data_IF_736939959285
#
_entry.id   IF_736939959285
#
_cell.length_a   1.000
_cell.length_b   1.000
_cell.length_c   1.000
_cell.angle_alpha   90.00
_cell.angle_beta   90.00
_cell.angle_gamma   90.00
#
_symmetry.space_group_name_H-M   'P 1'
#
loop_
_entity.id
_entity.type
_entity.pdbx_description
1 polymer ?
#
# COMPACT_ATOMS: atom_id res chain seq x y z
N UNK A 1 -0.18 -12.60 10.76
CA UNK A 1 -1.44 -11.70 10.43
C UNK A 1 -2.58 -12.00 11.35
N UNK A 2 -2.54 -10.87 12.98
CA UNK A 2 -4.29 -10.86 13.12
C UNK A 2 -4.66 -9.46 12.46
N UNK A 3 -5.96 -10.18 12.62
CA UNK A 3 -6.54 -8.62 11.99
C UNK A 3 -6.72 -7.38 12.97
N UNK A 4 -6.85 -6.33 13.01
CA UNK A 4 -6.56 -5.43 13.93
C UNK A 4 -7.80 -4.05 13.55
N UNK A 5 -8.38 -3.26 14.63
CA UNK A 5 -9.04 -2.09 13.71
C UNK A 5 -8.38 -0.94 13.70
N UNK A 6 -8.50 -0.86 12.17
CA UNK A 6 -7.43 0.33 11.95
C UNK A 6 -8.60 1.76 12.50
N UNK A 7 -7.82 2.26 12.87
CA UNK A 7 -8.31 3.90 13.57
C UNK A 7 -8.23 4.93 12.21
N UNK A 8 -9.41 5.91 11.88
CA UNK A 8 -9.15 6.71 10.40
C UNK A 8 -10.44 7.90 11.03
N UNK A 9 -10.21 8.77 10.66
CA UNK A 9 -11.27 9.70 11.05
C UNK A 9 -12.15 9.22 9.31
N UNK A 10 -13.49 9.64 9.44
CA UNK A 10 -14.40 9.39 8.67
C UNK A 10 -14.59 10.86 7.99
N UNK A 11 -13.98 10.31 6.29
CA UNK A 11 -14.16 11.27 5.14
C UNK A 11 -14.96 10.94 4.19
N UNK A 12 -15.86 10.18 4.70
CA UNK A 12 -16.91 9.88 3.79
C UNK A 12 -18.42 9.76 4.01
N UNK A 13 -19.62 9.93 3.40
CA UNK A 13 -20.78 9.90 3.44
C UNK A 13 -21.12 8.55 4.11
N UNK A 14 -22.08 8.25 4.84
CA UNK A 14 -23.00 7.15 5.31
C UNK A 14 -23.72 6.61 4.29
N UNK A 15 -23.30 6.17 3.50
CA UNK A 15 -24.21 5.59 2.21
C UNK A 15 -23.66 3.98 1.90
N UNK A 16 -24.76 3.06 1.89
CA UNK A 16 -24.76 1.60 1.37
C UNK A 16 -23.34 1.31 1.05
N UNK A 17 -23.00 0.42 1.25
CA UNK A 17 -21.45 -0.08 0.93
C UNK A 17 -21.67 -0.90 -0.35
N UNK A 18 -21.18 -0.02 -1.09
CA UNK A 18 -20.45 -0.72 -2.58
C UNK A 18 -19.51 -1.78 -2.33
N UNK A 19 -20.16 -2.91 -2.63
CA UNK A 19 -19.02 -4.53 -2.84
C UNK A 19 -17.53 -3.87 -2.75
N UNK A 20 -17.21 -2.50 -3.62
CA UNK A 20 -15.52 -2.41 -3.81
C UNK A 20 -15.29 -1.14 -3.37
N UNK A 21 -14.28 -1.55 -2.66
CA UNK A 21 -13.20 -1.14 -1.89
C UNK A 21 -12.33 0.04 -2.27
N UNK A 22 -12.24 -0.34 -3.71
CA UNK A 22 -11.54 0.38 -4.30
C UNK A 22 -11.67 2.09 -4.28
N UNK A 23 -10.43 2.87 -4.22
CA UNK A 23 -11.11 4.42 -3.89
C UNK A 23 -11.39 4.96 -5.06
N UNK A 24 -11.02 4.55 -6.29
CA UNK A 24 -11.91 5.09 -7.51
C UNK A 24 -13.88 4.90 -7.49
N UNK A 25 -13.48 3.70 -6.78
CA UNK A 25 -15.37 3.68 -6.74
C UNK A 25 -16.08 4.11 -5.50
N UNK A 26 -15.26 4.68 -4.26
CA UNK A 26 -15.74 5.70 -4.00
C UNK A 26 -15.49 7.34 -3.68
N UNK A 27 -15.38 7.60 -4.75
CA UNK A 27 -14.90 9.10 -4.84
C UNK A 27 -16.25 10.08 -4.76
N UNK A 28 -16.86 9.67 -5.62
CA UNK A 28 -18.62 10.28 -5.27
C UNK A 28 -18.99 10.13 -3.67
N UNK A 29 -18.18 9.83 -2.62
CA UNK A 29 -18.66 9.93 -1.25
C UNK A 29 -18.09 10.62 -0.45
N UNK A 30 -17.06 10.96 -1.01
CA UNK A 30 -16.14 11.84 -0.19
C UNK A 30 -16.73 13.12 -0.01
N UNK A 31 -16.71 13.46 1.05
CA UNK A 31 -17.38 14.65 1.99
C UNK A 31 -16.12 15.90 1.62
N UNK A 32 -16.94 17.13 1.51
CA UNK A 32 -15.93 18.46 1.48
C UNK A 32 -14.77 18.72 2.12
N UNK A 33 -14.84 17.91 3.43
CA UNK A 33 -14.42 18.30 4.79
C UNK A 33 -13.38 16.67 4.88
N UNK A 34 -14.07 16.09 4.29
CA UNK A 34 -13.19 14.52 4.14
C UNK A 34 -12.03 14.69 3.01
N UNK A 35 -12.10 15.45 1.84
CA UNK A 35 -11.48 15.55 0.71
C UNK A 35 -9.95 16.72 1.43
N UNK A 36 -10.48 17.73 2.14
CA UNK A 36 -9.27 18.44 2.64
C UNK A 36 -9.03 17.38 4.18
N UNK A 37 -9.02 16.86 4.76
CA UNK A 37 -8.45 15.57 5.67
C UNK A 37 -7.30 14.82 4.93
N UNK A 38 -8.14 14.01 3.93
CA UNK A 38 -7.29 13.23 2.66
C UNK A 38 -6.04 14.00 2.14
N UNK A 39 -6.45 15.09 1.61
CA UNK A 39 -5.30 15.87 0.91
C UNK A 39 -4.13 16.01 1.64
N UNK A 40 -4.30 16.18 3.23
CA UNK A 40 -3.39 16.13 3.93
C UNK A 40 -3.07 15.47 5.13
N UNK A 41 -3.69 14.23 5.20
CA UNK A 41 -3.32 12.76 5.50
C UNK A 41 -3.51 12.63 6.92
N UNK A 42 -4.32 14.19 7.37
CA UNK A 42 -5.05 13.96 8.99
C UNK A 42 -6.41 13.18 9.01
N UNK A 43 -7.06 12.43 8.32
CA UNK A 43 -7.62 11.06 8.37
C UNK A 43 -7.16 9.95 9.40
N UNK A 44 -5.59 9.89 8.65
CA UNK A 44 -5.12 8.76 9.04
C UNK A 44 -4.27 8.84 10.15
N UNK A 45 -4.43 10.28 11.12
CA UNK A 45 -3.74 10.28 12.40
C UNK A 45 -4.07 9.51 13.70
N UNK A 46 -5.15 9.56 13.56
CA UNK A 46 -5.98 8.21 14.70
C UNK A 46 -4.90 6.69 14.81
N UNK A 47 -4.52 6.69 13.62
CA UNK A 47 -3.36 5.15 13.32
C UNK A 47 -2.36 5.43 14.12
N UNK A 48 -1.77 6.34 14.58
CA UNK A 48 -1.02 6.40 15.87
C UNK A 48 -0.95 5.88 17.22
N UNK A 49 -2.62 6.00 17.33
CA UNK A 49 -2.88 5.40 18.58
C UNK A 49 -2.72 3.40 18.12
N UNK A 50 -2.98 3.35 16.95
CA UNK A 50 -2.38 1.84 16.36
C UNK A 50 -1.02 1.55 16.83
N UNK A 51 -0.21 2.57 16.65
CA UNK A 51 0.84 2.05 16.65
C UNK A 51 1.59 2.38 18.09
N UNK A 52 1.12 2.98 19.11
CA UNK A 52 1.37 2.96 20.41
C UNK A 52 0.83 1.69 21.15
N UNK A 53 -0.74 0.95 20.50
CA UNK A 53 -1.16 -0.18 20.94
C UNK A 53 -0.05 -1.55 20.63
N UNK A 54 0.90 -1.22 19.07
CA UNK A 54 1.77 -1.98 19.06
C UNK A 54 0.85 -3.25 17.84
N UNK A 55 -0.28 -2.64 17.15
CA UNK A 55 -1.27 -3.00 16.75
C UNK A 55 -0.24 -2.96 14.41
N UNK A 56 0.70 -1.59 14.79
CA UNK A 56 0.69 -1.06 13.70
C UNK A 56 2.30 -0.30 13.55
N UNK A 57 3.61 -0.28 13.16
CA UNK A 57 4.25 0.41 13.07
C UNK A 57 4.55 1.31 11.74
N UNK A 58 5.34 2.11 12.59
CA UNK A 58 5.70 3.73 11.64
C UNK A 58 5.84 3.46 10.32
N UNK A 59 6.51 2.49 10.03
CA UNK A 59 7.16 1.87 8.46
C UNK A 59 6.80 0.17 8.12
N UNK A 60 6.33 0.43 7.48
CA UNK A 60 5.66 -1.08 7.13
C UNK A 60 5.13 -1.24 5.87
N UNK A 61 4.55 -2.46 5.52
CA UNK A 61 3.62 -2.75 4.30
C UNK A 61 2.25 -2.43 5.12
N UNK A 62 1.54 -1.40 3.70
CA UNK A 62 0.39 -0.73 4.11
C UNK A 62 -0.50 -2.01 4.70
N UNK A 63 -1.77 -1.25 5.39
CA UNK A 63 -2.62 -2.61 5.83
C UNK A 63 -3.84 -2.58 4.68
N UNK A 64 -4.44 -3.80 4.40
CA UNK A 64 -5.59 -3.56 3.44
C UNK A 64 -6.98 -4.08 4.52
N UNK A 65 -8.33 -4.24 4.21
CA UNK A 65 -8.83 -4.10 4.49
C UNK A 65 -9.36 -6.27 4.31
N UNK A 66 -9.50 -6.70 5.12
CA UNK A 66 -9.86 -8.33 5.42
C UNK A 66 -10.04 -8.61 3.89
N UNK A 67 -11.36 -7.96 3.62
CA UNK A 67 -11.73 -8.82 2.32
C UNK A 67 -10.88 -8.53 0.60
N UNK A 68 -9.57 -7.43 0.90
CA UNK A 68 -8.82 -6.76 -0.34
C UNK A 68 -7.58 -7.82 0.16
N UNK A 69 -7.91 -8.04 1.57
CA UNK A 69 -6.81 -9.17 1.54
C UNK A 69 -6.37 -10.29 1.25
N UNK A 70 -7.96 -11.00 1.98
CA UNK A 70 -8.20 -12.42 1.09
C UNK A 70 -8.04 -12.31 -0.72
N UNK A 71 -8.55 -11.38 -1.42
CA UNK A 71 -8.69 -11.10 -2.61
C UNK A 71 -7.60 -11.36 -3.31
N UNK A 72 -6.58 -11.07 -2.85
CA UNK A 72 -4.94 -10.45 -3.55
C UNK A 72 -3.75 -11.93 -2.58
N UNK A 73 -4.61 -12.40 -1.57
CA UNK A 73 -4.00 -13.62 -1.27
C UNK A 73 -4.29 -14.73 -2.26
N UNK A 74 -5.69 -14.86 -2.22
CA UNK A 74 -5.76 -15.62 -3.61
C UNK A 74 -5.64 -15.61 -5.01
N UNK A 75 -5.28 -14.37 -5.21
CA UNK A 75 -4.87 -13.93 -6.96
C UNK A 75 -3.45 -13.94 -7.06
N UNK A 76 -2.58 -13.36 -6.06
CA UNK A 76 -1.27 -13.11 -5.77
C UNK A 76 -0.52 -14.01 -4.63
N UNK A 77 0.63 -15.01 -5.53
CA UNK A 77 1.37 -15.82 -5.30
C UNK A 77 2.12 -15.21 -4.02
N UNK A 78 2.27 -15.88 -2.68
CA UNK A 78 3.20 -15.05 -1.62
C UNK A 78 2.88 -14.36 -1.16
N UNK A 79 1.39 -13.79 -1.49
CA UNK A 79 1.04 -12.35 -0.98
C UNK A 79 0.59 -12.26 0.54
N UNK A 80 0.77 -13.46 1.54
CA UNK A 80 0.76 -13.61 2.87
C UNK A 80 2.26 -13.01 3.64
N UNK A 81 2.86 -13.19 2.64
CA UNK A 81 4.29 -12.85 3.47
C UNK A 81 4.70 -11.69 3.75
N UNK A 82 3.61 -10.24 3.74
CA UNK A 82 3.36 -9.01 3.73
C UNK A 82 2.94 -9.28 5.13
N UNK A 83 2.43 -10.04 5.91
CA UNK A 83 1.77 -10.33 7.24
C UNK A 83 2.76 -10.96 8.39
N UNK A 84 4.28 -11.15 7.44
CA UNK A 84 5.26 -11.59 8.64
C UNK A 84 6.16 -10.12 9.45
N UNK A 85 5.62 -8.86 9.50
CA UNK A 85 5.92 -8.00 9.43
C UNK A 85 4.35 -7.36 10.10
N UNK A 86 4.37 -6.25 10.82
CA UNK A 86 3.23 -5.34 11.10
C UNK A 86 3.23 -4.62 10.26
N UNK A 87 1.94 -4.17 9.53
CA UNK A 87 1.54 -3.16 9.05
C UNK A 87 2.21 -1.39 9.51
N UNK A 88 2.15 -1.13 8.30
CA UNK A 88 3.39 0.37 8.63
C UNK A 88 2.07 1.30 7.95
N UNK A 89 1.81 2.85 8.73
CA UNK A 89 1.45 3.70 8.21
C UNK A 89 2.26 4.59 6.74
N UNK A 90 3.28 4.15 6.63
CA UNK A 90 3.64 4.66 5.58
C UNK A 90 4.67 3.01 5.50
N UNK A 91 5.80 3.08 4.08
CA UNK A 91 5.92 2.22 3.62
C UNK A 91 6.62 2.55 2.24
N UNK A 92 7.57 1.81 2.02
CA UNK A 92 8.31 2.02 0.98
C UNK A 92 7.64 1.97 -0.30
N UNK A 93 6.80 1.02 -0.53
CA UNK A 93 5.68 0.66 -1.39
C UNK A 93 4.99 2.04 -1.62
N UNK A 94 4.55 2.48 -0.51
CA UNK A 94 3.44 3.88 -0.73
C UNK A 94 4.94 5.19 -1.09
N UNK A 95 5.67 5.23 -0.91
CA UNK A 95 6.41 6.27 -1.11
C UNK A 95 6.93 6.41 -2.37
N UNK A 96 7.02 5.18 -3.22
CA UNK A 96 7.46 4.79 -4.74
C UNK A 96 6.57 4.98 -5.52
N UNK A 97 5.52 4.23 -5.27
CA UNK A 97 4.75 3.87 -6.24
C UNK A 97 3.22 4.56 -6.23
N UNK A 98 2.58 4.93 -4.85
CA UNK A 98 1.22 5.67 -4.59
C UNK A 98 0.31 4.43 -4.34
N UNK A 99 -0.77 4.88 -5.50
CA UNK A 99 -2.02 4.26 -5.01
C UNK A 99 -2.13 3.20 -6.41
N UNK A 100 -1.76 2.02 -6.16
CA UNK A 100 -2.37 0.83 -7.13
C UNK A 100 -4.04 0.50 -7.38
N UNK A 101 -4.49 0.70 -8.43
CA UNK A 101 -6.12 0.90 -8.71
C UNK A 101 -6.20 -0.88 -9.68
N UNK A 102 -5.02 -1.68 -9.62
CA UNK A 102 -5.34 -3.11 -10.62
C UNK A 102 -4.57 -4.18 -9.52
N UNK A 103 -4.66 -5.35 -9.98
CA UNK A 103 -4.18 -6.70 -9.46
C UNK A 103 -2.17 -6.45 -9.97
N UNK A 104 -2.53 -5.52 -11.14
CA UNK A 104 -0.72 -5.89 -11.62
C UNK A 104 -0.08 -4.52 -10.88
N UNK A 105 -0.47 -2.98 -10.50
CA UNK A 105 -0.16 -2.62 -9.52
C UNK A 105 0.22 -3.01 -8.29
N UNK A 106 -1.05 -3.85 -7.59
CA UNK A 106 -0.52 -4.69 -6.20
C UNK A 106 0.70 -5.49 -6.10
N UNK A 107 0.59 -6.27 -7.37
CA UNK A 107 2.24 -7.30 -7.28
C UNK A 107 3.50 -6.11 -7.40
N UNK A 108 3.18 -4.76 -8.27
CA UNK A 108 4.22 -4.56 -8.10
C UNK A 108 4.56 -3.56 -6.90
N UNK A 109 3.73 -3.15 -5.99
CA UNK A 109 3.71 -2.60 -4.44
C UNK A 109 4.39 -4.07 -3.34
N UNK A 110 3.51 -4.94 -3.50
CA UNK A 110 4.09 -6.46 -3.00
C UNK A 110 5.65 -6.26 -3.19
N UNK A 111 6.42 -6.24 -4.13
CA UNK A 111 7.52 -6.98 -4.75
C UNK A 111 8.39 -5.95 -3.28
N UNK A 112 7.94 -4.51 -3.65
CA UNK A 112 8.84 -3.79 -2.79
C UNK A 112 8.67 -3.87 -1.30
N UNK A 113 7.41 -3.90 -1.04
CA UNK A 113 7.11 -4.44 0.56
C UNK A 113 7.76 -6.18 0.80
N UNK A 114 7.82 -6.95 0.12
CA UNK A 114 8.85 -7.86 0.17
C UNK A 114 10.15 -7.96 0.71
N UNK A 115 10.76 -7.05 -0.69
CA UNK A 115 11.90 -6.65 -0.54
C UNK A 115 12.76 -5.76 0.73
N UNK A 116 11.58 -4.85 1.31
CA UNK A 116 12.00 -4.47 2.11
C UNK A 116 12.17 -5.40 3.84
N UNK A 117 10.78 -5.88 3.76
CA UNK A 117 11.01 -7.14 4.69
C UNK A 117 12.52 -7.97 4.81
N UNK A 118 12.88 -8.43 3.31
CA UNK A 118 14.09 -9.06 3.29
C UNK A 118 15.17 -8.60 3.75
N UNK A 119 15.31 -7.25 3.38
CA UNK A 119 16.05 -6.78 4.22
C UNK A 119 15.62 -5.52 4.93
N UNK A 120 16.08 -5.64 6.11
CA UNK A 120 15.97 -4.43 6.90
C UNK A 120 16.48 -3.73 7.25
N UNK A 121 16.37 -2.23 7.61
CA UNK A 121 17.29 -1.20 7.35
C UNK A 121 16.67 0.47 7.95
N UNK A 122 17.19 0.56 8.90
CA UNK A 122 16.55 1.72 9.36
C UNK A 122 17.00 3.14 8.60
N UNK A 123 18.32 3.26 8.37
CA UNK A 123 18.14 4.08 7.40
C UNK A 123 17.42 3.99 5.83
N UNK A 124 16.76 2.83 5.51
CA UNK A 124 15.33 2.98 4.33
C UNK A 124 14.75 3.80 5.66
N UNK A 125 14.35 3.20 6.71
CA UNK A 125 13.00 3.26 7.06
C UNK A 125 12.90 4.91 7.57
N UNK A 126 14.15 5.59 7.81
CA UNK A 126 14.16 6.86 8.15
C UNK A 126 13.85 7.68 6.58
N UNK A 127 14.56 7.45 5.50
CA UNK A 127 14.78 8.08 4.15
C UNK A 127 12.60 7.74 3.48
N UNK A 128 12.18 6.90 4.02
CA UNK A 128 10.69 6.40 4.28
C UNK A 128 9.93 7.68 4.60
N UNK A 129 10.44 7.97 6.14
CA UNK A 129 9.74 8.77 6.36
C UNK A 129 9.77 10.33 5.93
N UNK A 130 11.28 10.42 6.00
CA UNK A 130 11.43 11.80 5.44
C UNK A 130 10.88 12.29 3.92
N UNK A 131 10.75 11.15 3.06
CA UNK A 131 9.92 11.16 1.74
C UNK A 131 8.46 11.12 2.06
N UNK A 132 7.69 10.53 3.26
CA UNK A 132 6.56 10.83 3.52
C UNK A 132 5.85 12.12 3.91
N UNK A 133 6.90 12.66 4.82
CA UNK A 133 6.80 14.41 5.34
C UNK A 133 6.80 15.24 3.94
N UNK A 134 7.70 14.97 2.76
CA UNK A 134 8.01 15.84 1.93
C UNK A 134 6.45 15.10 1.31
N UNK A 135 5.98 14.18 1.15
CA UNK A 135 4.78 14.24 0.35
C UNK A 135 3.49 14.94 1.09
N UNK A 136 3.54 14.87 2.01
CA UNK A 136 2.45 15.39 2.83
C UNK A 136 2.01 16.90 2.68
N UNK A 137 3.81 17.73 3.08
CA UNK A 137 3.90 19.02 2.69
C UNK A 137 3.75 19.42 1.54
N UNK A 138 4.17 18.69 0.41
CA UNK A 138 4.49 19.08 -0.67
C UNK A 138 3.45 18.52 -1.93
N UNK A 139 2.74 17.93 -1.70
CA UNK A 139 1.99 16.86 -2.43
C UNK A 139 2.85 15.39 -3.29
N UNK A 140 2.30 15.18 -3.57
CA UNK A 140 2.30 13.75 -4.35
C UNK A 140 3.59 14.44 -5.59
N UNK A 141 4.79 13.73 -6.03
CA UNK A 141 5.33 14.19 -7.37
C UNK A 141 4.69 14.00 -8.74
N UNK A 142 4.71 14.54 -9.93
CA UNK A 142 3.40 15.13 -10.81
C UNK A 142 3.55 13.54 -12.05
N UNK A 143 4.91 12.99 -11.84
CA UNK A 143 5.14 12.19 -12.70
C UNK A 143 4.96 10.44 -11.76
N UNK A 144 3.91 10.78 -10.82
CA UNK A 144 3.62 9.27 -10.26
C UNK A 144 2.29 8.98 -10.90
N UNK A 145 1.80 9.57 -11.87
CA UNK A 145 0.71 8.75 -12.90
C UNK A 145 1.14 7.49 -13.19
N UNK A 146 0.50 6.47 -12.81
CA UNK A 146 0.53 4.75 -13.00
C UNK A 146 1.24 4.52 -14.40
N UNK A 147 2.86 4.38 -14.09
CA UNK A 147 3.52 3.60 -15.10
C UNK A 147 2.48 2.89 -15.77
N UNK A 148 2.36 2.66 -16.96
CA UNK A 148 2.03 1.53 -17.88
C UNK A 148 2.87 0.49 -17.72
N UNK A 149 2.62 -0.29 -16.76
CA UNK A 149 2.83 -1.84 -16.47
C UNK A 149 2.65 -2.17 -18.32
N UNK A 150 3.87 -2.26 -18.97
CA UNK A 150 3.43 -2.98 -20.44
C UNK A 150 2.40 -4.66 -19.85
N UNK A 151 1.01 -4.39 -20.82
CA UNK A 151 0.41 -5.23 -21.01
C UNK A 151 1.26 -6.51 -21.69
N UNK A 152 1.84 -7.13 -20.90
CA UNK A 152 2.10 -8.43 -21.80
C UNK A 152 1.23 -9.68 -21.26
N UNK A 153 -0.02 -9.59 -21.79
CA UNK A 153 -0.82 -10.54 -21.95
C UNK A 153 -0.77 -11.70 -23.06
N UNK A 154 -0.15 -12.25 -22.68
CA UNK A 154 -0.21 -13.72 -24.02
C UNK A 154 -1.88 -14.05 -23.94
N UNK A 155 -2.23 -14.12 -25.25
CA UNK A 155 -3.54 -14.10 -26.00
C UNK A 155 -4.20 -15.62 -25.23
N UNK A 156 -3.60 -16.38 -24.05
CA UNK A 156 -3.85 -17.36 -22.98
C UNK A 156 -4.21 -17.16 -22.08
N UNK A 157 -3.86 -15.54 -21.24
CA UNK A 157 -4.63 -15.47 -19.82
C UNK A 157 -3.13 -15.70 -18.81
N UNK A 158 -2.35 -16.08 -19.31
CA UNK A 158 -1.40 -16.78 -17.84
C UNK A 158 -0.40 -15.31 -17.91
N UNK A 159 -0.28 -15.23 -16.42
CA UNK A 159 0.27 -14.11 -16.43
C UNK A 159 1.74 -14.62 -16.00
N UNK A 160 2.20 -14.39 -17.33
CA UNK A 160 4.15 -15.02 -17.27
C UNK A 160 5.14 -13.71 -15.88
N UNK A 161 5.82 -14.38 -14.71
CA UNK A 161 6.38 -13.66 -14.31
C UNK A 161 7.97 -13.22 -14.77
N UNK A 162 8.22 -12.15 -14.80
CA UNK A 162 9.52 -11.38 -15.37
C UNK A 162 10.22 -12.26 -14.19
N UNK A 163 10.97 -13.56 -14.36
CA UNK A 163 12.20 -13.66 -12.76
C UNK A 163 13.18 -12.63 -13.29
N UNK A 164 13.55 -12.11 -14.68
CA UNK A 164 14.69 -11.54 -14.88
C UNK A 164 14.75 -10.01 -13.74
N UNK A 165 15.67 -10.43 -12.73
CA UNK A 165 16.32 -9.75 -12.11
C UNK A 165 16.45 -10.22 -10.46
N UNK A 166 15.88 -10.91 -10.36
CA UNK A 166 16.37 -12.11 -8.61
C UNK A 166 17.68 -12.39 -8.52
N UNK A 167 18.17 -13.24 -9.85
CA UNK A 167 19.51 -14.03 -9.83
C UNK A 167 20.60 -12.91 -10.17
N UNK A 168 21.46 -12.55 -8.90
CA UNK A 168 22.34 -12.32 -8.76
C UNK A 168 22.77 -13.20 -7.30
N UNK A 169 23.60 -14.28 -7.28
CA UNK A 169 23.88 -15.27 -6.41
C UNK A 169 24.82 -14.40 -5.52
N UNK A 170 24.10 -14.89 -4.18
CA UNK A 170 25.22 -14.40 -2.86
C UNK A 170 25.83 -15.76 -3.09
N UNK A 171 27.15 -15.36 -3.44
CA UNK A 171 28.54 -16.12 -3.60
C UNK A 171 29.74 -15.27 -3.19
N UNK A 172 30.56 -15.66 -2.26
CA UNK A 172 31.60 -15.38 -1.18
C UNK A 172 31.44 -13.87 -0.33
#
# INVERSE_FOLDING_TARGET
GRPFRLLKFRSMGIEKVTASEWERDNVNRITPLGRWLRKLHLDELPQLWNILRGDMDLVGPRPHPVSNYELFARSIPYYSLRSLVRPGLTGWAQVRQGYAHDVPGEIEKMRYDLCAIARPSLLRDLRVVLATAKIVLVGPPLDREASPVAKTTDREGSVQWPLKGFARPLVS
#
